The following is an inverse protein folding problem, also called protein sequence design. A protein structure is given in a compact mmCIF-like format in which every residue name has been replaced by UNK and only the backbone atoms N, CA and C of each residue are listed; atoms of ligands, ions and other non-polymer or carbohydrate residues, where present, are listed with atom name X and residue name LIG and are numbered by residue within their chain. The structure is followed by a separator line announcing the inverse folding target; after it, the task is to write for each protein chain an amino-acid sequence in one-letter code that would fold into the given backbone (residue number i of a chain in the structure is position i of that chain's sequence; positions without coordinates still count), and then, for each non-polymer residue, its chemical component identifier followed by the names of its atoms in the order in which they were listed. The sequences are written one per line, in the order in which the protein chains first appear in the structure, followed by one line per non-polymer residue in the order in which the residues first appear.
data_IF_936959273784
#
_entry.id   IF_936959273784
#
_cell.length_a   1.000
_cell.length_b   1.000
_cell.length_c   1.000
_cell.angle_alpha   90.00
_cell.angle_beta   90.00
_cell.angle_gamma   90.00
#
_symmetry.space_group_name_H-M   'P 1'
#
loop_
_entity.id
_entity.type
_entity.pdbx_description
1 polymer ?
#
# COMPACT_ATOMS: atom_id res chain seq x y z
N UNK A 1 -1.59 -9.69 1.32
CA UNK A 1 -1.45 -11.03 2.33
C UNK A 1 -2.36 -12.02 1.45
N UNK A 2 -3.13 -11.64 0.99
CA UNK A 2 -3.66 -12.70 -0.01
C UNK A 2 -3.29 -13.37 -1.08
N UNK A 3 -1.98 -12.51 -2.26
CA UNK A 3 -1.88 -12.88 -2.90
C UNK A 3 -0.34 -14.50 -2.86
N UNK A 4 0.45 -13.70 -1.56
CA UNK A 4 1.45 -14.72 -0.59
C UNK A 4 0.69 -16.10 -1.04
N UNK A 5 -0.23 -16.18 -0.09
CA UNK A 5 -1.17 -17.26 -0.12
C UNK A 5 -1.71 -17.94 -1.33
N UNK A 6 -1.58 -17.26 -2.26
CA UNK A 6 -2.67 -17.84 -3.71
C UNK A 6 -1.05 -18.06 -4.12
N UNK A 7 0.06 -17.55 -4.09
CA UNK A 7 1.51 -18.40 -4.82
C UNK A 7 1.03 -20.12 -4.27
N UNK A 8 1.00 -20.05 -2.92
CA UNK A 8 1.53 -21.11 -2.55
C UNK A 8 0.44 -22.12 -2.57
N UNK A 9 -1.08 -22.04 -2.27
CA UNK A 9 -1.78 -22.55 -2.24
C UNK A 9 -2.42 -23.47 -3.87
N UNK A 10 -2.56 -22.01 -4.93
CA UNK A 10 -2.70 -22.63 -6.14
C UNK A 10 -1.52 -23.11 -6.97
N UNK A 11 -0.30 -22.57 -6.58
CA UNK A 11 1.25 -22.58 -7.52
C UNK A 11 2.09 -23.08 -7.18
N UNK A 12 2.22 -23.89 -5.54
CA UNK A 12 3.29 -24.82 -5.36
C UNK A 12 4.35 -23.51 -4.76
N UNK A 13 4.42 -22.87 -4.77
CA UNK A 13 5.56 -21.89 -4.65
C UNK A 13 5.91 -21.72 -3.14
N UNK A 14 7.22 -22.79 -2.70
CA UNK A 14 8.08 -22.91 -1.52
C UNK A 14 8.11 -21.49 -0.75
N UNK A 15 8.58 -21.97 0.22
CA UNK A 15 8.62 -20.37 1.46
C UNK A 15 10.11 -19.76 1.13
N UNK A 16 10.84 -20.37 -0.04
CA UNK A 16 12.24 -19.60 -0.16
C UNK A 16 11.89 -18.47 -1.42
N UNK A 17 10.98 -19.39 -2.70
CA UNK A 17 10.14 -18.60 -3.96
C UNK A 17 9.29 -17.40 -3.25
N UNK A 18 8.49 -17.48 -2.32
CA UNK A 18 8.10 -16.01 -1.50
C UNK A 18 8.67 -15.07 -1.21
N UNK A 19 9.73 -15.77 -0.45
CA UNK A 19 10.79 -14.77 0.12
C UNK A 19 11.59 -14.21 -1.04
N UNK A 20 11.51 -14.84 -2.16
CA UNK A 20 12.69 -14.26 -3.49
C UNK A 20 12.20 -13.31 -4.08
N UNK A 21 10.35 -13.65 -3.84
CA UNK A 21 9.78 -12.09 -4.50
C UNK A 21 9.26 -11.03 -3.43
N UNK A 22 9.53 -11.40 -1.95
CA UNK A 22 8.87 -10.11 -1.46
C UNK A 22 10.92 -9.78 -1.61
N UNK A 23 11.71 -10.14 -1.80
CA UNK A 23 12.93 -9.19 -1.65
C UNK A 23 12.85 -8.07 -3.09
N UNK A 24 12.15 -9.10 -4.51
CA UNK A 24 12.08 -8.20 -5.26
C UNK A 24 10.89 -7.16 -4.99
N UNK A 25 9.92 -7.82 -4.48
CA UNK A 25 9.13 -6.37 -4.12
C UNK A 25 9.65 -4.98 -3.56
N UNK A 26 10.39 -5.80 -2.40
CA UNK A 26 10.96 -4.47 -1.59
C UNK A 26 12.08 -3.82 -2.20
N UNK A 27 13.09 -4.11 -3.13
CA UNK A 27 14.04 -3.76 -3.73
C UNK A 27 13.12 -2.50 -5.07
N UNK A 28 12.17 -2.93 -5.38
CA UNK A 28 10.97 -2.40 -6.46
C UNK A 28 10.68 -1.13 -5.77
N UNK A 29 10.26 -1.72 -5.03
CA UNK A 29 9.72 -0.28 -4.07
C UNK A 29 10.61 0.46 -3.46
N UNK A 30 11.59 0.29 -2.90
CA UNK A 30 12.81 1.27 -2.52
C UNK A 30 12.93 2.57 -3.39
N UNK A 31 13.43 1.50 -5.09
CA UNK A 31 14.16 2.23 -6.42
C UNK A 31 12.33 3.37 -6.99
N UNK A 32 11.40 2.81 -6.86
CA UNK A 32 10.34 3.48 -6.95
C UNK A 32 9.58 4.27 -5.90
N UNK A 33 10.14 4.38 -5.04
CA UNK A 33 9.16 5.17 -3.68
C UNK A 33 9.14 6.76 -3.91
N UNK A 34 10.56 7.18 -4.23
CA UNK A 34 10.69 9.18 -4.82
C UNK A 34 10.09 9.42 -5.87
N UNK A 35 9.53 8.72 -6.58
CA UNK A 35 9.26 8.79 -8.39
C UNK A 35 7.75 8.83 -8.22
N UNK A 36 7.43 7.42 -7.03
CA UNK A 36 6.01 7.70 -6.73
C UNK A 36 5.20 8.58 -5.88
N UNK A 37 5.92 8.93 -4.79
CA UNK A 37 5.94 9.97 -4.18
C UNK A 37 5.83 11.55 -4.67
N UNK A 38 6.81 11.25 -5.87
CA UNK A 38 6.82 12.59 -6.83
C UNK A 38 5.35 13.00 -7.84
N UNK A 39 4.86 11.51 -8.26
CA UNK A 39 3.92 11.46 -9.29
C UNK A 39 2.67 12.00 -8.41
N UNK A 40 2.54 11.58 -7.15
CA UNK A 40 1.11 11.42 -6.36
C UNK A 40 0.86 13.15 -5.55
N UNK A 41 2.74 13.46 -5.70
CA UNK A 41 2.30 15.15 -5.77
C UNK A 41 2.21 15.71 -6.51
N UNK A 42 2.04 15.34 -7.68
CA UNK A 42 1.67 16.16 -8.94
C UNK A 42 0.31 15.63 -9.75
N UNK A 43 -0.23 14.53 -9.28
CA UNK A 43 -1.68 14.24 -9.78
C UNK A 43 -2.55 14.24 -8.56
N UNK A 44 -2.14 14.67 -7.65
CA UNK A 44 -3.29 14.32 -6.25
C UNK A 44 -3.61 13.25 -5.60
N UNK A 45 -3.64 12.93 -4.26
CA UNK A 45 -3.97 12.18 -3.76
C UNK A 45 -4.76 11.15 -4.02
N UNK A 46 -6.33 12.12 -4.19
CA UNK A 46 -7.24 11.57 -4.34
C UNK A 46 -7.11 10.71 -6.20
N UNK A 47 -6.86 11.22 -6.97
CA UNK A 47 -6.52 10.45 -7.95
C UNK A 47 -5.57 9.36 -8.07
N UNK A 48 -4.49 9.54 -7.54
CA UNK A 48 -3.27 8.67 -6.86
C UNK A 48 -4.69 7.29 -6.30
N UNK A 49 -5.05 7.41 -5.55
CA UNK A 49 -5.96 6.31 -4.59
C UNK A 49 -6.96 5.66 -5.09
N UNK A 50 -7.71 6.86 -6.14
CA UNK A 50 -8.45 6.27 -7.22
C UNK A 50 -7.94 5.53 -8.38
N UNK A 51 -6.69 5.34 -8.83
CA UNK A 51 -6.09 4.53 -9.79
C UNK A 51 -6.00 3.37 -9.29
N UNK A 52 -5.50 3.24 -7.92
CA UNK A 52 -4.82 1.90 -6.88
C UNK A 52 -5.66 1.43 -7.08
N UNK A 53 -6.58 1.86 -6.16
CA UNK A 53 -8.45 1.03 -5.68
C UNK A 53 -8.21 0.05 -7.74
N UNK A 54 -8.73 1.00 -8.34
CA UNK A 54 -8.80 0.22 -9.91
C UNK A 54 -8.14 -0.46 -10.12
N UNK A 55 -6.95 -0.30 -10.33
CA UNK A 55 -5.56 -0.89 -10.97
C UNK A 55 -5.77 -2.23 -9.83
N UNK A 56 -5.64 -2.74 -8.54
CA UNK A 56 -6.10 -3.69 -7.91
C UNK A 56 -7.35 -4.15 -8.16
N UNK A 57 -8.67 -4.03 -8.25
CA UNK A 57 -9.66 -4.57 -8.88
C UNK A 57 -9.35 -5.64 -10.17
N UNK A 58 -8.69 -4.69 -10.79
CA UNK A 58 -8.11 -5.38 -12.50
C UNK A 58 -7.11 -6.72 -12.12
N UNK A 59 -5.74 -6.13 -11.21
CA UNK A 59 -5.41 -7.33 -10.92
C UNK A 59 -5.44 -8.36 -10.17
N UNK A 60 -6.49 -8.21 -9.01
CA UNK A 60 -7.34 -9.20 -8.24
C UNK A 60 -8.25 -10.17 -9.78
N UNK A 61 -8.84 -9.34 -10.65
CA UNK A 61 -9.85 -10.25 -11.23
C UNK A 61 -8.78 -10.77 -12.62
N UNK A 62 -7.82 -10.64 -13.14
CA UNK A 62 -6.59 -11.15 -13.77
C UNK A 62 -5.97 -12.47 -13.33
N UNK A 63 -5.63 -12.61 -11.61
CA UNK A 63 -5.52 -13.48 -10.56
C UNK A 63 -6.57 -14.47 -10.74
N UNK A 64 -7.84 -14.38 -11.10
CA UNK A 64 -9.08 -15.70 -11.34
C UNK A 64 -8.95 -16.40 -12.43
N UNK A 65 -8.29 -15.69 -13.51
CA UNK A 65 -8.06 -16.75 -15.22
C UNK A 65 -6.41 -16.84 -15.50
N UNK A 66 -5.45 -16.60 -14.34
CA UNK A 66 -4.33 -17.14 -14.89
C UNK A 66 -3.79 -18.18 -14.02
N UNK A 67 -3.59 -19.25 -14.97
CA UNK A 67 -3.17 -20.70 -14.29
C UNK A 67 -1.31 -21.00 -14.67
N UNK A 68 -0.85 -20.29 -14.85
CA UNK A 68 0.55 -20.32 -15.16
C UNK A 68 1.36 -19.12 -13.98
N UNK A 69 2.40 -20.06 -12.95
CA UNK A 69 2.94 -19.92 -11.36
C UNK A 69 3.81 -18.41 -11.58
N UNK A 70 4.46 -18.09 -12.89
CA UNK A 70 5.12 -17.42 -13.29
C UNK A 70 4.37 -15.83 -13.97
N UNK A 71 3.58 -16.20 -14.37
CA UNK A 71 2.29 -14.85 -14.60
C UNK A 71 2.00 -14.40 -13.07
N UNK A 72 1.52 -15.37 -12.73
CA UNK A 72 0.86 -15.04 -10.92
C UNK A 72 2.18 -14.51 -10.50
N UNK A 73 3.05 -14.40 -10.13
CA UNK A 73 4.50 -14.11 -9.95
C UNK A 73 4.55 -12.50 -10.38
N UNK A 74 3.96 -12.40 -11.77
CA UNK A 74 4.38 -11.05 -12.13
C UNK A 74 3.47 -10.02 -11.91
N UNK A 75 2.15 -10.85 -11.76
CA UNK A 75 0.79 -10.00 -11.12
C UNK A 75 1.42 -9.69 -9.19
N UNK A 76 1.95 -10.60 -9.00
CA UNK A 76 2.01 -10.35 -7.30
C UNK A 76 3.17 -9.06 -7.09
N UNK A 77 4.37 -9.03 -8.11
CA UNK A 77 5.02 -7.91 -8.60
C UNK A 77 4.33 -6.28 -9.03
N UNK A 78 3.26 -6.54 -9.45
CA UNK A 78 2.49 -5.60 -9.84
C UNK A 78 1.43 -5.03 -8.97
N UNK A 79 0.89 -6.22 -8.32
CA UNK A 79 0.04 -5.99 -6.99
C UNK A 79 0.65 -5.07 -5.82
N UNK A 80 1.81 -5.72 -5.21
CA UNK A 80 2.75 -4.69 -4.62
C UNK A 80 3.32 -3.49 -4.31
N UNK A 81 2.78 -3.51 -6.27
CA UNK A 81 3.41 -2.10 -6.47
C UNK A 81 2.56 -0.50 -5.98
N UNK A 82 0.83 -1.47 -6.55
CA UNK A 82 0.17 -0.52 -6.37
C UNK A 82 -0.05 -0.33 -4.94
N UNK A 83 0.33 -1.42 -4.28
CA UNK A 83 0.21 -1.28 -2.79
C UNK A 83 0.89 0.42 -1.71
N UNK A 84 1.80 0.45 -3.07
CA UNK A 84 3.13 1.43 -2.66
C UNK A 84 2.16 3.02 -2.63
N UNK A 85 1.16 2.90 -3.42
CA UNK A 85 0.51 3.90 -3.77
C UNK A 85 -0.11 4.69 -2.22
N UNK A 86 -0.41 3.28 -1.67
CA UNK A 86 -1.43 3.60 0.05
C UNK A 86 -0.50 4.36 0.65
N UNK A 87 0.68 4.69 0.56
CA UNK A 87 1.43 6.31 1.49
C UNK A 87 0.42 7.20 1.17
N UNK A 88 -0.36 7.42 0.01
CA UNK A 88 -1.50 8.49 -0.04
C UNK A 88 -2.51 8.43 0.73
N UNK A 89 -2.88 7.64 1.27
CA UNK A 89 -4.18 7.10 2.28
C UNK A 89 -3.74 7.84 3.57
N UNK A 90 -2.78 8.03 4.11
CA UNK A 90 -2.59 9.29 5.23
C UNK A 90 -2.44 10.32 4.85
N UNK A 91 -1.60 10.84 4.06
CA UNK A 91 -1.75 12.35 3.25
C UNK A 91 -3.00 12.81 2.71
N UNK A 92 -3.60 11.99 1.79
CA UNK A 92 -5.02 12.74 2.09
C UNK A 92 -6.09 12.84 3.30
N UNK A 93 -5.78 11.81 3.85
CA UNK A 93 -6.68 11.69 4.88
C UNK A 93 -6.49 13.18 5.91
N UNK A 94 -5.10 13.07 6.18
CA UNK A 94 -5.19 14.33 6.60
C UNK A 94 -5.31 15.72 6.41
N UNK A 95 -5.54 15.89 5.07
CA UNK A 95 -5.69 17.11 4.28
C UNK A 95 -7.48 16.99 4.37
N UNK A 96 -8.03 16.11 4.55
CA UNK A 96 -9.79 16.31 4.66
C UNK A 96 -10.13 16.25 6.17
N UNK A 97 -9.24 15.46 7.20
CA UNK A 97 -9.55 15.18 8.52
C UNK A 97 -9.63 16.61 8.98
N UNK A 98 -10.45 16.91 10.14
CA UNK A 98 -9.97 18.68 10.87
C UNK A 98 -8.92 18.00 11.85
N UNK A 99 -8.20 19.39 12.12
CA UNK A 99 -6.71 19.20 13.17
C UNK A 99 -7.18 18.84 14.45
N UNK A 100 -8.15 19.12 14.79
CA UNK A 100 -8.76 18.84 15.85
C UNK A 100 -8.83 17.01 16.01
N UNK A 101 -9.64 16.30 15.22
CA UNK A 101 -9.41 15.12 15.25
C UNK A 101 -8.35 14.43 15.35
N UNK A 102 -7.52 14.81 14.66
CA UNK A 102 -6.51 13.82 14.39
C UNK A 102 -5.07 14.43 16.14
N UNK A 103 -5.47 15.39 16.39
CA UNK A 103 -5.01 16.16 17.72
C UNK A 103 -5.01 15.41 19.39
N UNK A 104 -5.71 14.71 18.95
CA UNK A 104 -6.67 13.72 20.29
C UNK A 104 -5.77 13.51 21.91
N UNK A 105 -4.40 13.49 21.40
CA UNK A 105 -3.41 13.08 22.60
C UNK A 105 -2.60 14.02 23.25
N UNK A 106 -2.79 15.47 22.60
CA UNK A 106 -1.46 16.46 23.26
C UNK A 106 -2.03 17.42 24.02
N UNK A 107 -3.57 17.91 23.36
CA UNK A 107 -4.43 18.39 24.18
C UNK A 107 -4.66 18.38 25.59
N UNK A 108 -5.37 17.30 25.82
CA UNK A 108 -5.38 16.44 27.46
C UNK A 108 -4.23 16.91 28.29
N UNK A 109 -2.89 16.90 27.90
CA UNK A 109 -1.93 16.95 28.71
C UNK A 109 -1.92 18.39 29.06
N UNK A 110 -1.79 19.68 28.03
CA UNK A 110 -2.08 21.15 28.05
C UNK A 110 -2.84 21.22 29.14
N UNK A 111 -4.23 20.82 29.19
CA UNK A 111 -5.25 21.28 30.26
C UNK A 111 -4.88 20.73 31.79
N UNK A 112 -3.74 19.67 32.23
CA UNK A 112 -3.81 18.70 33.08
C UNK A 112 -2.48 19.46 33.92
N UNK A 113 -1.43 20.18 33.08
CA UNK A 113 -0.50 21.46 33.47
C UNK A 113 -1.11 22.78 34.02
N UNK A 114 -2.13 23.45 33.39
CA UNK A 114 -2.51 24.66 33.70
C UNK A 114 -3.77 24.61 35.00
N UNK A 115 -4.08 23.33 34.96
CA UNK A 115 -5.09 23.15 36.24
C UNK A 115 -4.57 23.18 37.55
N UNK A 116 -3.10 23.09 37.94
CA UNK A 116 -3.06 23.02 39.35
C UNK A 116 -2.42 23.73 40.43
N UNK A 117 -3.08 24.31 41.30
CA UNK A 117 -3.14 25.92 41.94
C UNK A 117 -1.98 25.95 42.09
#
# INVERSE_FOLDING_TARGET
MFAGFLMVEKFGYSASNIAALFLVNHLFNWLFAERIGALIGRIGEKYALTFEYTGLILVFTAYAFVDNGYVAAGLYVVDHMFFALAIAIKTYFQKIADPADIASTAGFLSRLITSQP
#
